data_IF_921632580513
#
_entry.id   IF_921632580513
#
_cell.length_a   1.000
_cell.length_b   1.000
_cell.length_c   1.000
_cell.angle_alpha   90.00
_cell.angle_beta   90.00
_cell.angle_gamma   90.00
#
_symmetry.space_group_name_H-M   'P 1'
#
loop_
_entity.id
_entity.type
_entity.pdbx_description
1 polymer ?
#
# COMPACT_ATOMS: atom_id res chain seq x y z
N UNK A 1 9.52 -12.17 -3.60
CA UNK A 1 9.57 -13.03 -4.28
C UNK A 1 9.30 -14.32 -3.43
N UNK A 2 7.78 -15.31 -3.48
CA UNK A 2 7.40 -16.07 -2.55
C UNK A 2 8.39 -17.31 -3.36
N UNK A 3 9.97 -18.18 -2.57
CA UNK A 3 10.55 -18.86 -2.81
C UNK A 3 9.60 -20.63 -2.94
N UNK A 4 8.42 -20.85 -2.85
CA UNK A 4 7.63 -21.65 -2.23
C UNK A 4 6.98 -22.04 -4.10
N UNK A 5 5.70 -20.81 -4.27
CA UNK A 5 5.32 -20.66 -5.81
C UNK A 5 6.48 -20.08 -6.67
N UNK A 6 7.51 -19.59 -6.68
CA UNK A 6 8.15 -18.50 -7.82
C UNK A 6 7.57 -17.62 -7.62
N UNK A 7 6.57 -16.80 -7.50
CA UNK A 7 5.52 -15.54 -7.62
C UNK A 7 6.85 -14.57 -7.28
N UNK A 8 6.63 -12.98 -7.99
CA UNK A 8 7.54 -12.21 -7.93
C UNK A 8 6.60 -11.26 -7.87
N UNK A 9 6.05 -10.03 -7.05
CA UNK A 9 5.36 -8.65 -7.57
C UNK A 9 6.70 -7.69 -7.52
N UNK A 10 6.36 -6.85 -8.40
CA UNK A 10 6.79 -5.27 -8.50
C UNK A 10 5.57 -3.89 -8.06
N UNK A 11 5.95 -3.18 -7.56
CA UNK A 11 5.29 -1.78 -6.78
C UNK A 11 5.90 -0.81 -7.92
N UNK A 12 4.99 0.12 -8.12
CA UNK A 12 5.52 1.23 -7.99
C UNK A 12 5.95 2.18 -6.53
N UNK A 13 6.16 3.41 -6.45
CA UNK A 13 6.85 4.05 -5.29
C UNK A 13 5.77 4.38 -4.25
N UNK A 14 4.72 4.71 -4.63
CA UNK A 14 3.52 4.69 -3.86
C UNK A 14 3.08 3.21 -3.36
N UNK A 15 2.88 2.26 -3.88
CA UNK A 15 2.92 1.16 -3.13
C UNK A 15 3.98 0.42 -2.57
N UNK A 16 4.72 0.49 -2.98
CA UNK A 16 6.32 0.40 -1.44
C UNK A 16 6.39 1.20 -0.64
N UNK A 17 5.50 2.75 -0.31
CA UNK A 17 5.46 3.19 0.37
C UNK A 17 4.30 3.00 1.51
N UNK A 18 3.36 2.25 1.34
CA UNK A 18 2.19 1.96 1.84
C UNK A 18 3.04 0.56 2.12
N UNK A 19 3.05 -0.35 1.44
CA UNK A 19 3.66 -1.76 2.06
C UNK A 19 4.71 -1.22 3.39
N UNK A 20 5.28 -0.32 3.02
CA UNK A 20 6.36 -0.20 4.28
C UNK A 20 5.44 0.37 5.82
N UNK A 21 4.94 0.92 5.61
CA UNK A 21 3.99 1.53 6.92
C UNK A 21 2.99 0.35 7.15
N UNK A 22 2.44 -0.81 6.50
CA UNK A 22 1.56 -1.51 7.12
C UNK A 22 2.67 -2.79 7.81
N UNK A 23 4.14 -2.71 6.99
CA UNK A 23 4.85 -3.54 8.20
C UNK A 23 5.23 -3.34 9.39
N UNK A 24 5.51 -1.60 9.66
CA UNK A 24 5.48 -0.90 10.82
C UNK A 24 4.12 -1.27 11.67
N UNK A 25 3.09 -1.64 11.06
CA UNK A 25 1.63 -2.08 11.65
C UNK A 25 0.87 -0.40 11.91
N UNK A 26 0.93 0.24 10.87
CA UNK A 26 -0.08 1.75 11.02
C UNK A 26 -1.39 0.89 11.02
N UNK A 27 -1.78 1.84 11.45
CA UNK A 27 -3.40 1.93 10.73
C UNK A 27 -3.76 2.60 9.66
N UNK A 28 -4.55 2.36 8.96
CA UNK A 28 -5.04 2.65 7.37
C UNK A 28 -5.44 4.18 7.45
N UNK A 29 -5.95 4.66 8.50
CA UNK A 29 -6.06 5.68 8.82
C UNK A 29 -4.57 6.92 9.27
N UNK A 30 -4.02 6.20 9.43
CA UNK A 30 -2.41 6.92 9.43
C UNK A 30 -1.45 6.70 8.53
N UNK A 31 -1.90 6.01 7.47
CA UNK A 31 -1.37 5.48 5.95
C UNK A 31 -1.73 6.56 5.09
N UNK A 32 -3.28 6.84 5.45
CA UNK A 32 -3.82 7.89 4.35
C UNK A 32 -3.33 9.33 4.74
N UNK A 33 -3.03 9.52 6.30
CA UNK A 33 -2.16 11.14 6.38
C UNK A 33 -0.91 10.86 5.92
N UNK A 34 -0.18 9.67 6.13
CA UNK A 34 1.04 9.94 5.74
C UNK A 34 1.33 9.93 3.74
N UNK A 35 0.39 9.09 3.43
CA UNK A 35 0.39 9.50 2.06
C UNK A 35 -0.15 11.00 1.31
N UNK A 36 -0.56 11.60 2.20
CA UNK A 36 -0.98 13.19 1.81
C UNK A 36 -0.05 13.88 2.45
N UNK A 37 1.03 13.64 3.33
CA UNK A 37 1.74 14.73 3.04
C UNK A 37 3.14 14.22 2.50
N UNK A 38 3.10 12.92 2.25
CA UNK A 38 4.70 12.53 1.38
C UNK A 38 4.50 13.00 0.11
N UNK A 39 3.20 12.65 -0.66
CA UNK A 39 2.81 12.88 -2.07
C UNK A 39 2.17 14.18 -2.09
N UNK A 40 1.90 15.26 -1.06
CA UNK A 40 1.26 16.35 -1.58
C UNK A 40 0.05 16.39 -2.23
N UNK A 41 -0.79 15.34 -2.03
CA UNK A 41 -1.87 15.24 -2.76
C UNK A 41 -3.24 15.15 -1.75
N UNK A 42 -4.25 15.63 -2.28
CA UNK A 42 -5.64 15.60 -1.67
C UNK A 42 -5.69 14.23 -1.00
N UNK A 43 -6.92 14.42 -0.16
CA UNK A 43 -7.17 12.99 1.26
C UNK A 43 -7.77 12.30 -0.03
N UNK A 44 -9.37 12.73 -0.81
CA UNK A 44 -9.82 11.60 -1.48
C UNK A 44 -8.76 10.72 -2.63
N UNK A 45 -7.91 11.18 -3.44
CA UNK A 45 -6.87 10.50 -4.03
C UNK A 45 -6.28 9.95 -3.44
N UNK A 46 -5.30 10.55 -2.25
CA UNK A 46 -4.87 9.59 -1.43
C UNK A 46 -5.93 8.20 -0.79
N UNK A 47 -6.98 8.25 -0.36
CA UNK A 47 -7.62 7.28 0.13
C UNK A 47 -7.85 6.18 -1.26
N UNK A 48 -8.63 6.71 -2.75
CA UNK A 48 -8.80 5.93 -3.87
C UNK A 48 -7.38 4.83 -3.64
N UNK A 49 -6.28 5.80 -3.67
CA UNK A 49 -5.20 5.01 -4.02
C UNK A 49 -4.41 4.01 -3.09
N UNK A 50 -5.12 4.10 -1.48
CA UNK A 50 -5.07 3.34 -0.84
C UNK A 50 -5.32 2.29 -0.75
N UNK A 51 -7.16 2.53 -1.13
CA UNK A 51 -7.88 1.18 -0.94
C UNK A 51 -7.84 0.18 -2.02
N UNK A 52 -7.57 1.31 -3.65
CA UNK A 52 -7.02 0.27 -4.79
C UNK A 52 -5.59 -0.81 -4.87
N UNK A 53 -4.90 -0.08 -4.11
CA UNK A 53 -3.98 -1.12 -3.29
C UNK A 53 -4.27 -1.83 -2.30
N UNK A 54 -4.49 -1.82 -1.33
CA UNK A 54 -5.31 -2.79 -0.28
C UNK A 54 -5.86 -3.53 -1.03
N UNK A 55 -6.74 -3.47 -1.82
CA UNK A 55 -7.31 -4.53 -2.39
C UNK A 55 -7.02 -5.76 -3.21
N UNK A 56 -6.42 -5.00 -3.87
CA UNK A 56 -4.97 -5.60 -5.04
C UNK A 56 -4.15 -7.01 -3.97
N UNK A 57 -3.66 -6.14 -2.92
CA UNK A 57 -2.94 -7.21 -1.95
C UNK A 57 -4.02 -8.21 -1.19
N UNK A 58 -4.87 -8.21 -0.66
CA UNK A 58 -6.14 -8.94 -0.65
C UNK A 58 -6.35 -9.75 -1.69
N UNK A 59 -6.64 -9.65 -2.99
CA UNK A 59 -6.76 -10.48 -4.04
C UNK A 59 -5.55 -11.29 -4.18
N UNK A 60 -4.55 -10.78 -3.97
CA UNK A 60 -2.94 -12.13 -4.04
C UNK A 60 -2.72 -13.09 -2.94
N UNK A 61 -3.94 -12.55 -1.57
CA UNK A 61 -3.81 -13.19 -0.06
C UNK A 61 -2.47 -12.52 0.13
N UNK A 62 -1.83 -11.67 -0.31
CA UNK A 62 -0.58 -11.21 0.70
C UNK A 62 -0.99 -10.36 2.37
N UNK A 63 -2.10 -9.95 2.27
CA UNK A 63 -2.78 -9.73 3.58
C UNK A 63 -4.05 -10.02 4.14
#
# INVERSE_FOLDING_TARGET
FNPTTGESWTTNQTGLFILKLLKEGLAEGEILNKLVEEFEIDKDTAYRDLTDFLEKLRSYKLI
#
